data_IF_637071933101
#
_entry.id   IF_637071933101
#
_cell.length_a   1.000
_cell.length_b   1.000
_cell.length_c   1.000
_cell.angle_alpha   90.00
_cell.angle_beta   90.00
_cell.angle_gamma   90.00
#
_symmetry.space_group_name_H-M   'P 1'
#
loop_
_entity.id
_entity.type
_entity.pdbx_description
1 polymer ?
#
# COMPACT_ATOMS: atom_id res chain seq x y z
N UNK A 1 22.39 -51.68 -29.66
CA UNK A 1 21.54 -52.00 -27.86
C UNK A 1 21.73 -50.68 -27.57
N UNK A 2 21.36 -49.74 -27.36
CA UNK A 2 20.72 -48.63 -26.16
C UNK A 2 19.48 -48.87 -25.67
N UNK A 3 19.20 -49.95 -24.18
CA UNK A 3 17.89 -50.14 -23.33
C UNK A 3 17.49 -48.64 -22.86
N UNK A 4 16.51 -48.40 -23.43
CA UNK A 4 15.42 -47.04 -23.13
C UNK A 4 14.83 -47.43 -21.75
N UNK A 5 14.94 -47.37 -21.02
CA UNK A 5 14.63 -47.42 -19.66
C UNK A 5 13.54 -46.38 -19.09
N UNK A 6 11.94 -46.58 -19.67
CA UNK A 6 11.12 -45.75 -19.51
C UNK A 6 11.08 -45.24 -17.95
N UNK A 7 11.54 -43.98 -17.54
CA UNK A 7 10.96 -43.05 -16.39
C UNK A 7 9.61 -43.24 -15.99
N UNK A 8 9.42 -43.94 -14.95
CA UNK A 8 8.15 -44.06 -14.32
C UNK A 8 7.76 -42.43 -13.17
N UNK A 9 6.44 -41.97 -13.83
CA UNK A 9 5.75 -41.39 -13.19
C UNK A 9 5.74 -41.11 -11.73
N UNK A 10 6.87 -40.55 -10.57
CA UNK A 10 6.42 -40.55 -8.94
C UNK A 10 4.94 -39.68 -8.93
N UNK A 11 4.16 -40.71 -9.23
CA UNK A 11 2.51 -39.66 -8.44
C UNK A 11 2.90 -39.50 -7.25
N UNK A 12 3.10 -38.10 -6.68
CA UNK A 12 2.54 -38.10 -5.27
C UNK A 12 1.35 -37.87 -5.10
N UNK A 13 0.69 -39.03 -4.28
CA UNK A 13 -0.35 -38.68 -3.80
C UNK A 13 -1.18 -37.97 -2.56
N UNK A 14 -1.29 -36.66 -3.36
CA UNK A 14 -1.71 -35.70 -2.28
C UNK A 14 -2.85 -36.31 -2.02
N UNK A 15 -3.54 -36.77 -0.98
CA UNK A 15 -4.94 -36.75 -0.66
C UNK A 15 -5.49 -34.73 -0.67
N UNK A 16 -6.25 -35.20 -1.76
CA UNK A 16 -6.74 -33.53 -2.30
C UNK A 16 -8.46 -33.58 -1.29
N UNK A 17 -8.14 -33.14 0.24
CA UNK A 17 -9.06 -32.99 0.94
C UNK A 17 -10.21 -31.72 0.10
N UNK A 18 -11.16 -32.07 0.72
CA UNK A 18 -11.95 -30.85 -0.31
C UNK A 18 -12.03 -29.77 0.54
N UNK A 19 -10.77 -28.74 -0.19
CA UNK A 19 -11.68 -27.69 0.15
C UNK A 19 -12.61 -26.62 0.42
N UNK A 20 -12.70 -26.47 1.46
CA UNK A 20 -14.01 -25.69 1.55
C UNK A 20 -14.06 -24.34 0.58
N UNK A 21 -14.46 -24.38 -0.55
CA UNK A 21 -14.85 -22.83 -2.04
C UNK A 21 -15.00 -21.59 -1.03
N UNK A 22 -13.97 -21.66 -0.81
CA UNK A 22 -13.79 -20.02 -0.33
C UNK A 22 -14.00 -19.42 -1.71
N UNK A 23 -14.83 -17.84 -1.25
CA UNK A 23 -14.82 -16.80 -2.65
C UNK A 23 -13.35 -15.89 -2.27
N UNK A 24 -11.99 -16.79 -2.12
CA UNK A 24 -11.28 -15.52 -1.94
C UNK A 24 -10.27 -15.56 -2.93
N UNK A 25 -10.02 -14.59 -3.17
CA UNK A 25 -9.25 -13.90 -4.69
C UNK A 25 -7.69 -15.09 -4.29
N UNK A 26 -7.39 -15.31 -5.91
CA UNK A 26 -6.12 -15.44 -6.01
C UNK A 26 -5.48 -14.73 -6.26
N UNK A 27 -4.19 -13.96 -6.01
CA UNK A 27 -3.54 -12.97 -5.71
C UNK A 27 -2.32 -13.21 -6.30
N UNK A 28 -1.78 -14.40 -6.47
CA UNK A 28 -0.44 -14.93 -7.20
C UNK A 28 -0.36 -14.19 -8.49
N UNK A 29 -0.59 -13.49 -9.84
CA UNK A 29 -0.37 -13.03 -10.67
C UNK A 29 -0.47 -11.39 -10.16
N UNK A 30 -1.18 -10.88 -9.63
CA UNK A 30 -1.27 -10.01 -9.42
C UNK A 30 0.30 -9.24 -7.90
N UNK A 31 0.48 -9.99 -7.61
CA UNK A 31 2.25 -9.97 -6.56
C UNK A 31 3.36 -9.82 -7.31
N UNK A 32 2.97 -11.31 -8.30
CA UNK A 32 3.79 -11.24 -9.54
C UNK A 32 4.30 -10.05 -10.05
N UNK A 33 2.93 -9.06 -10.94
CA UNK A 33 2.77 -8.08 -11.45
C UNK A 33 3.62 -6.98 -10.31
N UNK A 34 3.34 -6.60 -9.13
CA UNK A 34 3.45 -5.82 -8.15
C UNK A 34 4.89 -5.51 -7.97
N UNK A 35 5.15 -7.26 -8.20
CA UNK A 35 7.25 -6.96 -7.77
C UNK A 35 7.70 -6.11 -8.71
N UNK A 36 7.40 -6.01 -9.93
CA UNK A 36 8.63 -5.49 -10.65
C UNK A 36 7.85 -3.62 -11.13
N UNK A 37 6.78 -3.06 -10.26
CA UNK A 37 6.06 -1.91 -10.44
C UNK A 37 7.07 -1.32 -8.93
N UNK A 38 7.04 -2.15 -7.73
CA UNK A 38 7.68 -1.61 -6.09
C UNK A 38 8.96 -1.58 -6.28
N UNK A 39 9.21 -0.06 -6.13
CA UNK A 39 10.52 0.37 -5.87
C UNK A 39 11.33 -0.10 -4.77
N UNK A 40 11.12 -0.67 -4.01
CA UNK A 40 11.82 -0.99 -2.42
C UNK A 40 11.79 -2.13 -2.59
N UNK A 41 11.83 -2.97 -3.96
CA UNK A 41 11.93 -4.37 -3.76
C UNK A 41 13.42 -4.81 -4.16
N UNK A 42 14.24 -5.55 -3.56
CA UNK A 42 15.61 -6.24 -3.50
C UNK A 42 16.03 -7.06 -4.68
N UNK A 43 14.96 -6.85 -5.44
CA UNK A 43 14.73 -7.27 -6.80
C UNK A 43 14.93 -6.66 -7.99
N UNK A 44 15.49 -5.29 -7.91
CA UNK A 44 15.38 -4.15 -9.22
C UNK A 44 17.03 -4.63 -8.95
N UNK A 45 17.30 -4.63 -10.30
CA UNK A 45 18.82 -3.79 -10.79
C UNK A 45 19.26 -2.77 -10.57
N UNK A 46 18.38 -1.95 -11.16
CA UNK A 46 18.68 -0.65 -10.91
C UNK A 46 17.74 0.15 -10.10
N UNK A 47 18.36 0.76 -8.98
CA UNK A 47 17.79 1.67 -7.60
C UNK A 47 17.10 3.24 -8.38
N UNK A 48 17.45 3.47 -9.06
CA UNK A 48 16.96 4.88 -9.82
C UNK A 48 15.33 4.06 -10.77
N UNK A 49 15.34 3.20 -11.49
CA UNK A 49 14.41 3.34 -12.13
C UNK A 49 12.83 2.86 -11.77
N UNK A 50 11.99 3.92 -12.05
CA UNK A 50 10.87 4.18 -11.89
C UNK A 50 9.90 3.41 -12.90
N UNK A 51 8.77 2.74 -12.25
CA UNK A 51 8.17 1.43 -13.19
C UNK A 51 7.33 2.50 -14.47
N UNK A 52 6.85 1.87 -15.12
CA UNK A 52 6.31 2.74 -16.61
C UNK A 52 5.15 2.87 -16.12
N UNK A 53 4.21 3.78 -16.60
CA UNK A 53 2.64 3.90 -16.29
C UNK A 53 1.71 3.02 -17.09
N UNK A 54 2.16 2.39 -18.05
CA UNK A 54 1.72 1.02 -18.70
C UNK A 54 1.43 -0.21 -17.42
N UNK A 55 2.88 -0.55 -16.45
CA UNK A 55 3.13 -1.61 -16.10
C UNK A 55 2.12 -1.34 -14.20
N UNK A 56 2.16 0.03 -13.84
CA UNK A 56 1.05 0.33 -12.75
C UNK A 56 -0.12 0.17 -13.29
N UNK A 57 -0.45 0.92 -14.67
CA UNK A 57 -1.78 0.64 -15.06
C UNK A 57 -2.02 -0.47 -15.17
N UNK A 58 -1.09 -1.78 -15.53
CA UNK A 58 -1.53 -3.24 -15.33
C UNK A 58 -1.75 -4.06 -14.20
N UNK A 59 -0.94 -3.50 -13.32
CA UNK A 59 -1.33 -4.05 -11.61
C UNK A 59 -2.41 -3.91 -11.78
N UNK A 60 -3.21 -2.40 -11.44
CA UNK A 60 -4.21 -1.77 -11.05
C UNK A 60 -5.03 -2.60 -11.94
N UNK A 61 -5.23 -3.26 -12.76
CA UNK A 61 -6.11 -3.42 -14.05
C UNK A 61 -6.73 -5.26 -13.29
N UNK A 62 -5.27 -6.14 -12.48
CA UNK A 62 -5.32 -7.47 -12.58
C UNK A 62 -5.94 -7.17 -11.02
N UNK A 63 -6.11 -6.11 -9.79
CA UNK A 63 -6.81 -5.69 -8.86
C UNK A 63 -8.33 -6.01 -9.10
N UNK A 64 -8.60 -4.99 -9.88
CA UNK A 64 -10.19 -4.75 -10.69
C UNK A 64 -10.43 -5.98 -11.00
N UNK A 65 -9.99 -6.80 -12.17
CA UNK A 65 -10.80 -7.56 -12.45
C UNK A 65 -11.09 -8.63 -11.73
N UNK A 66 -10.11 -8.84 -10.52
CA UNK A 66 -10.48 -9.75 -9.49
C UNK A 66 -11.73 -9.21 -8.63
N UNK A 67 -11.71 -7.90 -7.70
CA UNK A 67 -12.73 -7.06 -7.34
C UNK A 67 -14.29 -7.04 -8.55
N UNK A 68 -14.18 -7.21 -9.52
CA UNK A 68 -15.13 -7.65 -10.44
C UNK A 68 -15.99 -9.24 -10.60
N UNK A 69 -14.72 -10.01 -10.16
CA UNK A 69 -14.65 -11.46 -9.99
C UNK A 69 -15.73 -11.81 -8.44
N UNK A 70 -15.33 -11.03 -7.67
CA UNK A 70 -16.24 -11.14 -6.18
C UNK A 70 -17.68 -10.31 -6.80
N UNK A 71 -18.42 -9.46 -7.06
CA UNK A 71 -19.24 -9.00 -7.15
C UNK A 71 -19.76 -9.84 -8.00
N UNK A 72 -19.44 -10.99 -9.46
CA UNK A 72 -19.91 -11.40 -9.92
C UNK A 72 -20.86 -12.87 -9.06
N UNK A 73 -19.52 -13.06 -7.71
CA UNK A 73 -19.78 -14.29 -6.97
C UNK A 73 -20.64 -14.07 -5.97
N UNK A 74 -21.04 -12.72 -5.77
CA UNK A 74 -21.55 -12.25 -4.41
C UNK A 74 -22.85 -12.87 -3.99
N UNK A 75 -23.36 -12.82 -2.55
CA UNK A 75 -24.25 -13.47 -2.83
C UNK A 75 -25.49 -11.99 -2.77
N UNK A 76 -26.68 -12.52 -3.04
CA UNK A 76 -27.53 -11.15 -3.39
C UNK A 76 -27.81 -10.38 -2.00
N UNK A 77 -27.68 -11.42 -0.52
CA UNK A 77 -27.85 -10.53 0.43
C UNK A 77 -26.54 -9.38 0.70
N UNK A 78 -25.46 -9.70 0.18
CA UNK A 78 -24.21 -8.68 0.47
C UNK A 78 -24.43 -7.12 -0.21
N UNK A 79 -24.01 -6.05 0.65
CA UNK A 79 -24.16 -5.19 -0.19
C UNK A 79 -22.58 -5.05 -0.19
N UNK A 80 -22.76 -4.78 -1.71
CA UNK A 80 -21.42 -4.63 -2.89
C UNK A 80 -20.80 -2.97 -3.33
N UNK A 81 -21.63 -2.19 -2.52
CA UNK A 81 -20.95 -0.82 -2.35
C UNK A 81 -19.96 -0.20 -2.25
N UNK A 82 -19.34 -0.87 -1.18
CA UNK A 82 -18.26 -0.88 -1.01
C UNK A 82 -16.87 -1.60 -2.13
N UNK A 83 -17.38 -2.67 -2.55
CA UNK A 83 -16.57 -2.80 -4.10
C UNK A 83 -16.01 -2.12 -4.88
N UNK A 84 -17.66 -1.58 -4.91
CA UNK A 84 -18.17 -0.84 -6.38
C UNK A 84 -17.38 0.50 -6.35
N UNK A 85 -17.31 0.95 -4.75
CA UNK A 85 -16.41 2.25 -4.82
C UNK A 85 -14.84 1.96 -5.14
N UNK A 86 -14.09 0.94 -4.23
CA UNK A 86 -13.18 0.47 -4.85
C UNK A 86 -12.81 0.18 -5.96
N UNK A 87 -13.13 -0.24 -6.81
CA UNK A 87 -13.25 -0.33 -8.39
C UNK A 87 -13.33 0.70 -9.25
N UNK A 88 -14.11 1.42 -8.89
CA UNK A 88 -14.32 3.13 -9.07
C UNK A 88 -12.68 3.80 -9.31
N UNK A 89 -12.25 3.71 -7.87
CA UNK A 89 -11.41 4.10 -7.66
C UNK A 89 -9.78 3.72 -8.39
N UNK A 90 -9.78 2.29 -8.27
CA UNK A 90 -8.95 1.81 -9.21
C UNK A 90 -9.07 1.97 -10.81
N UNK A 91 -10.49 1.98 -11.56
CA UNK A 91 -10.46 2.69 -12.77
C UNK A 91 -9.63 4.00 -12.53
N UNK A 92 -10.36 4.83 -12.22
CA UNK A 92 -9.37 6.20 -12.23
C UNK A 92 -7.99 6.24 -12.20
N UNK A 93 -7.29 5.40 -11.25
CA UNK A 93 -5.84 5.16 -11.37
C UNK A 93 -5.39 4.31 -12.32
N UNK A 94 -6.00 4.23 -13.28
CA UNK A 94 -5.75 3.27 -14.60
C UNK A 94 -5.68 4.57 -15.17
N UNK A 95 -6.96 5.10 -15.52
CA UNK A 95 -6.69 6.37 -16.72
C UNK A 95 -5.49 7.37 -16.48
N UNK A 96 -4.92 7.15 -14.96
CA UNK A 96 -4.18 8.62 -14.26
C UNK A 96 -3.42 7.74 -13.96
N UNK A 97 -2.68 6.88 -14.29
CA UNK A 97 -1.64 5.84 -13.38
C UNK A 97 -0.76 6.58 -12.56
N UNK A 98 -0.13 6.71 -10.90
CA UNK A 98 0.20 7.08 -10.63
C UNK A 98 1.97 7.37 -10.93
N UNK A 99 2.86 7.86 -10.42
CA UNK A 99 4.41 7.59 -10.70
C UNK A 99 5.27 6.78 -10.29
N UNK A 100 4.44 6.66 -8.77
CA UNK A 100 4.85 5.95 -7.72
C UNK A 100 3.51 5.12 -6.77
N UNK A 101 4.02 3.71 -6.75
CA UNK A 101 3.07 2.97 -5.96
C UNK A 101 3.15 3.68 -4.52
N UNK A 102 1.89 3.95 -4.06
CA UNK A 102 2.04 4.78 -2.70
C UNK A 102 1.61 3.89 -1.53
N UNK A 103 1.39 2.61 -1.57
CA UNK A 103 1.04 1.22 -1.12
C UNK A 103 2.25 0.96 0.15
N UNK A 104 2.21 0.19 1.23
CA UNK A 104 2.55 -0.06 2.23
C UNK A 104 3.67 -1.06 1.75
N UNK A 105 4.64 -1.40 2.54
CA UNK A 105 5.50 -2.66 2.12
C UNK A 105 4.92 -3.69 2.44
N UNK A 106 5.27 -5.40 1.68
CA UNK A 106 4.81 -6.53 2.73
C UNK A 106 5.03 -6.72 4.82
N UNK A 107 6.35 -6.05 4.94
CA UNK A 107 6.61 -6.29 6.49
C UNK A 107 5.44 -5.47 7.19
N UNK A 108 5.01 -3.94 6.61
CA UNK A 108 3.33 -4.01 7.02
C UNK A 108 2.37 -4.59 7.36
N UNK A 109 2.03 -5.62 6.49
CA UNK A 109 0.98 -6.36 6.59
C UNK A 109 1.41 -7.78 7.54
N UNK A 110 2.32 -7.78 7.76
CA UNK A 110 2.94 -9.04 8.57
C UNK A 110 2.79 -8.74 9.72
N UNK A 111 2.72 -7.12 10.11
CA UNK A 111 2.98 -6.55 11.48
C UNK A 111 1.46 -6.22 12.01
N UNK A 112 0.46 -6.32 10.98
CA UNK A 112 -1.01 -6.00 11.47
C UNK A 112 -0.84 -7.08 12.65
N UNK A 113 -2.33 -5.80 12.89
CA UNK A 113 -2.93 -6.96 14.30
C UNK A 113 -3.69 -8.10 14.24
N UNK A 114 -3.42 -9.50 14.80
CA UNK A 114 -4.48 -10.68 14.17
C UNK A 114 -5.34 -10.94 15.28
N UNK A 115 -7.38 -10.98 14.55
CA UNK A 115 -8.07 -10.64 15.20
C UNK A 115 -7.82 -13.00 15.56
N UNK A 116 -8.24 -13.02 16.74
CA UNK A 116 -8.01 -14.59 17.26
C UNK A 116 -8.89 -15.39 16.46
N UNK A 117 -9.71 -16.25 16.40
CA UNK A 117 -10.31 -16.81 16.16
C UNK A 117 -11.14 -17.10 17.37
N UNK A 118 -11.35 -17.21 17.99
CA UNK A 118 -12.04 -17.57 19.25
C UNK A 118 -12.97 -15.83 19.32
N UNK A 119 -12.23 -14.98 19.30
CA UNK A 119 -13.17 -13.48 19.46
C UNK A 119 -13.82 -12.96 17.96
N UNK A 120 -13.79 -13.86 17.35
CA UNK A 120 -14.70 -13.61 16.65
C UNK A 120 -16.40 -14.39 16.38
N UNK A 121 -17.08 -13.65 16.06
CA UNK A 121 -18.92 -14.45 15.83
C UNK A 121 -19.39 -14.92 14.55
N UNK A 122 -19.89 -15.32 14.65
CA UNK A 122 -20.30 -16.25 12.90
C UNK A 122 -20.80 -15.38 12.21
N UNK A 123 -21.39 -14.18 12.50
CA UNK A 123 -21.96 -12.82 11.83
C UNK A 123 -20.67 -12.11 11.26
N UNK A 124 -19.61 -12.10 11.21
CA UNK A 124 -18.50 -11.64 11.26
C UNK A 124 -17.77 -12.06 9.79
N UNK A 125 -18.31 -10.99 8.71
CA UNK A 125 -17.55 -11.53 7.57
C UNK A 125 -16.53 -10.23 6.99
N UNK A 126 -16.21 -10.74 5.93
CA UNK A 126 -14.79 -9.56 5.64
C UNK A 126 -15.66 -9.08 4.42
N UNK A 127 -15.54 -7.64 4.39
CA UNK A 127 -16.00 -6.67 3.61
C UNK A 127 -16.30 -6.55 2.18
N UNK A 128 -14.92 -7.33 1.78
CA UNK A 128 -14.51 -7.49 0.38
C UNK A 128 -14.90 -8.40 -0.21
N UNK A 129 -14.68 -9.66 0.28
CA UNK A 129 -15.27 -11.47 -0.35
C UNK A 129 -16.48 -11.56 0.16
N UNK A 130 -17.05 -10.93 1.43
CA UNK A 130 -18.54 -11.50 1.70
C UNK A 130 -18.69 -12.66 2.78
N UNK A 131 -17.42 -13.34 2.40
CA UNK A 131 -17.36 -14.74 3.35
C UNK A 131 -17.34 -14.47 4.92
N UNK A 132 -18.20 -15.52 5.60
CA UNK A 132 -17.85 -15.36 6.98
C UNK A 132 -16.55 -16.14 7.67
N UNK A 133 -15.87 -14.88 8.58
CA UNK A 133 -14.44 -15.58 8.51
C UNK A 133 -14.55 -17.27 8.96
N UNK A 134 -15.41 -17.32 9.83
CA UNK A 134 -15.43 -18.85 10.83
C UNK A 134 -15.91 -19.95 9.70
N UNK A 135 -16.35 -19.45 8.35
CA UNK A 135 -16.53 -20.71 7.59
C UNK A 135 -14.81 -21.61 7.23
N UNK A 136 -13.90 -20.62 7.60
CA UNK A 136 -12.82 -20.87 7.03
C UNK A 136 -12.48 -21.84 8.30
N UNK A 137 -11.64 -23.26 8.53
CA UNK A 137 -10.84 -23.88 9.34
C UNK A 137 -9.80 -22.74 10.28
N UNK A 138 -9.26 -22.14 9.19
CA UNK A 138 -7.79 -21.50 9.56
C UNK A 138 -7.81 -20.05 9.11
N UNK A 139 -8.68 -19.61 9.48
CA UNK A 139 -8.84 -17.58 8.92
C UNK A 139 -7.81 -16.78 9.51
N UNK A 140 -7.15 -16.41 8.60
CA UNK A 140 -6.26 -15.29 8.91
C UNK A 140 -6.62 -13.19 8.65
N UNK A 141 -7.23 -13.26 9.78
CA UNK A 141 -8.20 -12.06 9.86
C UNK A 141 -7.18 -11.06 10.72
N UNK A 142 -7.19 -10.08 9.77
CA UNK A 142 -6.35 -8.56 10.81
C UNK A 142 -7.85 -7.72 10.84
N UNK A 143 -7.29 -6.80 11.80
CA UNK A 143 -7.86 -5.72 12.10
C UNK A 143 -6.69 -4.53 11.92
N UNK A 144 -7.24 -3.48 10.69
CA UNK A 144 -6.82 -2.31 10.45
C UNK A 144 -6.49 -0.90 11.56
N UNK A 145 -5.54 -0.16 12.14
CA UNK A 145 -5.03 0.64 12.90
C UNK A 145 -5.95 1.81 13.11
N UNK A 146 -6.84 1.89 11.63
CA UNK A 146 -7.37 3.22 11.66
C UNK A 146 -8.98 3.04 12.41
N UNK A 147 -9.82 1.81 13.03
CA UNK A 147 -10.64 1.70 13.61
C UNK A 147 -10.73 0.24 13.94
N UNK A 148 -11.29 -0.16 14.92
CA UNK A 148 -11.15 -1.45 15.71
C UNK A 148 -12.05 -2.59 14.90
N UNK A 149 -13.11 -2.01 14.41
CA UNK A 149 -14.25 -2.75 13.11
C UNK A 149 -13.95 -2.97 11.50
N UNK A 150 -12.36 -1.97 11.15
CA UNK A 150 -11.97 -2.52 10.35
C UNK A 150 -10.94 -3.64 10.11
N UNK A 151 -11.90 -4.58 10.09
CA UNK A 151 -11.58 -6.33 9.96
C UNK A 151 -11.85 -7.21 8.45
N UNK A 152 -10.04 -7.73 8.06
CA UNK A 152 -10.56 -8.23 6.79
C UNK A 152 -9.81 -9.85 6.50
N UNK A 153 -10.07 -10.20 5.86
CA UNK A 153 -9.21 -11.55 5.47
C UNK A 153 -8.16 -11.02 4.96
N UNK A 154 -6.48 -11.26 5.54
CA UNK A 154 -5.68 -10.65 5.33
C UNK A 154 -5.11 -10.44 3.51
N UNK A 155 -5.70 -11.93 2.91
CA UNK A 155 -5.56 -12.03 1.72
C UNK A 155 -6.49 -11.20 0.77
N UNK A 156 -7.07 -11.03 1.24
CA UNK A 156 -8.41 -10.03 0.37
C UNK A 156 -7.87 -8.39 0.62
N UNK A 157 -7.49 -7.58 1.80
CA UNK A 157 -7.35 -6.43 2.09
C UNK A 157 -5.50 -6.20 1.58
N UNK A 158 -4.85 -7.31 1.75
CA UNK A 158 -3.34 -6.97 1.20
C UNK A 158 -2.82 -6.41 -0.22
N UNK A 159 -4.00 -6.98 -0.95
CA UNK A 159 -3.80 -6.37 -2.76
C UNK A 159 -3.88 -4.82 -2.49
N UNK A 160 -4.96 -4.37 -1.66
CA UNK A 160 -5.52 -2.97 -1.66
C UNK A 160 -4.41 -2.27 -0.79
N UNK A 161 -3.81 -2.71 0.18
CA UNK A 161 -2.94 -1.87 1.09
C UNK A 161 -1.55 -1.75 0.14
N UNK A 162 -1.49 -2.54 -0.09
CA UNK A 162 0.24 -3.03 -1.34
C UNK A 162 0.10 -1.53 -2.20
N UNK A 163 -0.87 -1.77 -2.79
CA UNK A 163 -1.31 -0.70 -4.14
C UNK A 163 -1.58 0.76 -3.04
N UNK A 164 -2.20 0.76 -2.76
CA UNK A 164 -2.92 2.29 -2.07
C UNK A 164 -2.72 2.89 -0.86
N UNK A 165 -2.16 2.01 -0.06
CA UNK A 165 -2.14 2.19 1.43
C UNK A 165 -2.89 3.04 2.18
N UNK A 166 -3.90 2.70 1.74
CA UNK A 166 -5.58 3.51 2.47
C UNK A 166 -6.54 2.36 3.34
N UNK A 167 -7.41 2.61 3.94
CA UNK A 167 -8.39 1.74 4.25
C UNK A 167 -9.32 1.20 3.33
N UNK A 168 -10.03 0.54 3.17
CA UNK A 168 -10.87 -0.15 2.17
C UNK A 168 -12.21 0.87 2.50
N UNK A 169 -12.41 0.89 3.75
CA UNK A 169 -13.53 1.67 4.29
C UNK A 169 -13.23 3.09 4.58
N UNK A 170 -12.57 3.49 4.95
CA UNK A 170 -12.90 4.98 5.37
C UNK A 170 -11.57 5.90 4.66
N UNK A 171 -10.69 5.12 4.02
CA UNK A 171 -9.55 5.63 3.16
C UNK A 171 -8.87 6.57 4.02
N UNK A 172 -8.41 6.11 5.06
CA UNK A 172 -7.35 7.05 5.74
C UNK A 172 -6.26 6.36 5.52
N UNK A 173 -4.98 6.95 5.18
CA UNK A 173 -3.29 6.49 5.11
C UNK A 173 -3.21 5.82 6.45
N UNK A 174 -2.33 4.94 6.04
CA UNK A 174 -1.82 3.68 7.21
C UNK A 174 -0.49 3.89 7.42
N UNK A 175 0.19 4.55 6.35
CA UNK A 175 1.76 5.30 5.87
C UNK A 175 1.96 6.22 6.01
N UNK A 176 2.14 7.28 7.00
CA UNK A 176 2.63 8.60 6.42
C UNK A 176 3.73 8.83 6.23
N UNK A 177 4.33 8.77 4.21
CA UNK A 177 5.48 8.90 4.27
C UNK A 177 6.11 9.80 4.16
N UNK A 178 7.01 10.39 5.23
CA UNK A 178 7.88 11.93 5.33
C UNK A 178 8.18 12.20 4.32
N UNK A 179 7.71 13.01 3.39
CA UNK A 179 7.92 13.81 2.25
C UNK A 179 9.08 14.69 2.58
N UNK A 180 10.37 14.47 1.97
CA UNK A 180 11.30 15.51 1.90
C UNK A 180 11.01 16.66 1.41
N UNK A 181 10.81 17.54 1.82
CA UNK A 181 10.39 18.61 0.79
C UNK A 181 12.00 19.30 0.28
N UNK A 182 12.15 18.69 -1.38
CA UNK A 182 13.10 19.29 -1.95
C UNK A 182 13.38 20.94 -2.04
N UNK A 183 14.41 21.24 -1.21
CA UNK A 183 14.84 22.41 -1.06
C UNK A 183 14.91 23.01 -2.40
N UNK A 184 14.04 23.96 -3.17
CA UNK A 184 14.38 24.43 -4.19
C UNK A 184 15.89 25.47 -4.35
N UNK A 185 17.05 25.41 -4.62
CA UNK A 185 18.54 25.95 -4.69
C UNK A 185 18.12 27.51 -5.14
N UNK A 186 18.14 28.42 -4.40
CA UNK A 186 17.57 29.93 -4.88
C UNK A 186 18.41 30.49 -6.27
N UNK A 187 18.40 30.79 -7.37
CA UNK A 187 19.16 31.22 -8.30
C UNK A 187 19.90 32.75 -7.35
N UNK A 188 20.92 32.72 -7.95
CA UNK A 188 22.41 33.44 -7.52
C UNK A 188 21.98 34.65 -8.47
N UNK A 189 21.28 35.11 -8.84
CA UNK A 189 21.64 36.56 -9.70
C UNK A 189 22.77 37.07 -9.16
N UNK A 190 23.76 37.27 -10.32
CA UNK A 190 24.90 37.80 -10.40
C UNK A 190 24.91 39.05 -11.72
N UNK A 191 24.80 40.36 -10.94
CA UNK A 191 24.92 41.62 -11.70
C UNK A 191 25.66 42.72 -10.69
N UNK A 192 27.06 42.57 -10.32
CA UNK A 192 27.41 43.80 -9.78
C UNK A 192 28.80 43.70 -10.36
N UNK A 193 29.30 44.90 -11.10
CA UNK A 193 30.88 45.44 -11.63
C UNK A 193 31.30 46.08 -10.44
N UNK A 194 32.91 45.71 -10.01
CA UNK A 194 33.75 45.84 -9.51
C UNK A 194 33.81 47.48 -8.64
N UNK A 195 33.13 47.84 -7.50
CA UNK A 195 33.54 49.04 -7.13
C UNK A 195 35.21 48.87 -5.74
N UNK A 196 36.03 50.43 -6.43
CA UNK A 196 37.05 50.36 -5.81
C UNK A 196 37.20 50.35 -3.96
N UNK A 197 38.62 49.86 -3.17
CA UNK A 197 38.56 49.79 -1.87
C UNK A 197 37.91 51.23 -1.04
N UNK A 198 38.22 50.62 0.01
CA UNK A 198 39.05 51.39 1.56
C UNK A 198 38.43 51.04 3.17
N UNK A 199 39.40 50.52 3.22
CA UNK A 199 40.03 50.79 4.54
C UNK A 199 38.81 50.07 5.64
N UNK A 200 39.00 49.28 6.70
CA UNK A 200 39.20 48.58 8.02
C UNK A 200 38.49 50.04 9.01
N UNK A 201 37.24 49.46 10.02
CA UNK A 201 37.83 50.01 11.19
C UNK A 201 37.26 48.43 12.36
N UNK A 202 37.57 48.02 13.08
CA UNK A 202 37.32 47.05 13.78
C UNK A 202 36.79 47.64 15.79
N UNK A 203 35.70 46.85 15.98
CA UNK A 203 35.59 47.08 17.59
C UNK A 203 33.92 46.29 18.15
N UNK A 204 33.80 45.23 18.02
CA UNK A 204 34.47 45.02 19.33
C UNK A 204 32.74 44.60 20.00
N UNK A 205 32.20 43.23 20.19
CA UNK A 205 31.37 42.51 20.99
C UNK A 205 30.70 43.55 22.27
N UNK A 206 29.38 43.48 21.66
CA UNK A 206 28.45 43.60 23.47
C UNK A 206 27.43 42.00 23.45
N UNK A 207 27.43 41.67 24.74
CA UNK A 207 27.10 41.01 25.45
C UNK A 207 25.78 41.77 26.24
N UNK A 208 25.17 40.89 26.17
CA UNK A 208 24.06 41.21 27.51
C UNK A 208 22.51 41.06 27.17
N UNK A 209 22.25 39.65 27.64
CA UNK A 209 20.48 39.22 28.40
C UNK A 209 19.79 40.22 28.37
N UNK A 210 18.74 40.55 28.22
CA UNK A 210 17.10 40.68 28.61
C UNK A 210 16.25 40.08 28.57
N UNK A 211 15.22 39.97 29.49
CA UNK A 211 13.89 38.62 29.95
C UNK A 211 13.07 39.99 29.30
N UNK A 212 11.54 39.16 29.01
CA UNK A 212 10.35 39.89 29.25
C UNK A 212 9.95 41.16 29.31
N UNK A 213 9.24 41.45 28.74
CA UNK A 213 7.90 42.28 29.13
C UNK A 213 7.08 42.76 28.05
N UNK A 214 5.39 42.48 27.81
CA UNK A 214 4.39 43.32 28.11
C UNK A 214 3.75 43.44 26.61
N UNK A 215 2.73 42.08 26.83
CA UNK A 215 1.31 42.79 27.21
C UNK A 215 0.91 44.03 25.63
N UNK A 216 -0.31 43.99 24.91
CA UNK A 216 -1.22 44.61 24.93
C UNK A 216 -1.33 45.25 23.58
N UNK A 217 -2.57 45.05 23.61
CA UNK A 217 -3.41 46.38 22.73
C UNK A 217 -3.07 46.26 21.03
N UNK A 218 -4.06 45.49 20.26
CA UNK A 218 -4.85 46.29 19.19
C UNK A 218 -6.53 45.32 19.18
N UNK A 219 -7.17 46.02 19.79
CA UNK A 219 -7.79 47.49 19.24
C UNK A 219 -8.19 47.57 17.95
#
# INVERSE_FOLDING_TARGET
>A
MFDHTPLQPFEHNIKDAPEARTRRPDMASFFSQLSQVETDSPTHMNDHAIPTPVDVAATYNLLRLQYESLIQSAPPEFDTHVLEELISDIRSSMDSPPEEVRGVPQSYLDELERVPKKSLKKTDKCPICADAFLDDPYPLVVVLPCHSTHMFDLECVGPWLRLNGTCPLDRKELMKKKKEEKVVPRERNRNQEPGEKKDAKKEEVDRYDDEEEFDDMYA
#
